data_IF_025660939368
#
_entry.id   IF_025660939368
#
_cell.length_a   1.000
_cell.length_b   1.000
_cell.length_c   1.000
_cell.angle_alpha   90.00
_cell.angle_beta   90.00
_cell.angle_gamma   90.00
#
_symmetry.space_group_name_H-M   'P 1'
#
loop_
_entity.id
_entity.type
_entity.pdbx_description
1 polymer ?
#
# COMPACT_ATOMS: atom_id res chain seq x y z
N UNK A 1 0.04 31.25 -37.11
CA UNK A 1 -0.21 31.63 -36.20
C UNK A 1 -0.04 30.53 -35.14
N UNK A 2 1.17 30.13 -34.25
CA UNK A 2 1.16 28.95 -33.16
C UNK A 2 0.14 29.60 -32.24
N UNK A 3 -0.90 28.98 -31.85
CA UNK A 3 -1.34 28.79 -30.63
C UNK A 3 -0.68 28.15 -29.80
N UNK A 4 0.12 28.33 -28.80
CA UNK A 4 1.02 27.78 -27.81
C UNK A 4 0.52 27.84 -26.67
N UNK A 5 -0.61 27.09 -26.55
CA UNK A 5 -1.16 26.63 -25.47
C UNK A 5 -0.65 26.38 -23.99
N UNK A 6 0.25 27.28 -23.40
CA UNK A 6 0.96 27.11 -22.32
C UNK A 6 0.16 26.33 -20.99
N UNK A 7 0.50 24.68 -21.34
CA UNK A 7 -0.09 23.65 -20.59
C UNK A 7 -0.07 24.14 -18.96
N UNK A 8 -1.72 24.55 -18.67
CA UNK A 8 -2.29 24.79 -17.26
C UNK A 8 -1.88 23.36 -16.80
N UNK A 9 -1.59 24.04 -15.08
CA UNK A 9 -1.05 22.75 -14.37
C UNK A 9 -1.99 21.65 -14.26
N UNK A 10 -3.56 21.96 -14.13
CA UNK A 10 -4.74 20.86 -14.70
C UNK A 10 -4.48 20.59 -15.55
N UNK A 11 -4.05 20.76 -16.82
CA UNK A 11 -4.00 19.69 -18.28
C UNK A 11 -2.58 19.02 -18.19
N UNK A 12 -1.48 18.93 -17.19
CA UNK A 12 -0.62 18.15 -16.67
C UNK A 12 -1.23 17.14 -16.02
N UNK A 13 -1.85 17.66 -14.53
CA UNK A 13 -2.22 16.30 -13.85
C UNK A 13 -3.31 15.69 -14.42
N UNK A 14 -4.32 16.17 -15.51
CA UNK A 14 -5.33 14.88 -16.14
C UNK A 14 -4.08 14.21 -16.92
N UNK A 15 -3.53 14.76 -17.59
CA UNK A 15 -2.34 13.51 -18.41
C UNK A 15 -1.60 12.58 -17.44
N UNK A 16 -1.90 13.46 -16.67
CA UNK A 16 -0.62 12.45 -15.29
C UNK A 16 -1.35 11.16 -14.62
N UNK A 17 -2.75 11.43 -14.55
CA UNK A 17 -3.71 10.83 -14.14
C UNK A 17 -4.47 9.62 -15.12
N UNK A 18 -4.19 10.12 -16.23
CA UNK A 18 -4.67 9.03 -17.37
C UNK A 18 -3.62 8.05 -17.54
N UNK A 19 -2.23 8.40 -17.46
CA UNK A 19 -1.38 7.47 -17.51
C UNK A 19 -1.20 6.67 -16.14
N UNK A 20 -1.38 7.20 -15.43
CA UNK A 20 -1.31 6.34 -14.22
C UNK A 20 -2.42 5.24 -14.56
N UNK A 21 -3.73 5.54 -14.98
CA UNK A 21 -5.20 4.73 -15.06
C UNK A 21 -4.57 4.12 -16.07
N UNK A 22 -3.73 3.81 -16.91
CA UNK A 22 -3.16 2.90 -18.19
C UNK A 22 -2.33 1.58 -17.46
N UNK A 23 -1.01 1.92 -16.47
CA UNK A 23 -0.40 1.18 -15.68
C UNK A 23 -1.36 0.74 -15.22
N UNK A 24 -2.71 1.11 -14.17
CA UNK A 24 -3.25 -0.06 -13.55
C UNK A 24 -4.09 -0.65 -14.04
N UNK A 25 -4.52 -0.50 -15.42
CA UNK A 25 -5.06 -1.97 -16.25
C UNK A 25 -4.23 -2.57 -16.93
N UNK A 26 -2.89 -2.15 -17.14
CA UNK A 26 -1.87 -3.34 -17.28
C UNK A 26 -1.51 -4.18 -16.13
N UNK A 27 -1.58 -4.10 -15.23
CA UNK A 27 -1.54 -4.73 -14.02
C UNK A 27 -2.46 -6.00 -13.97
N UNK A 28 -1.76 -6.71 -13.81
CA UNK A 28 -2.57 -8.06 -13.39
C UNK A 28 -3.27 -7.82 -11.84
N UNK A 29 -4.66 -8.13 -12.24
CA UNK A 29 -5.61 -8.26 -10.40
C UNK A 29 -5.00 -9.71 -9.82
N UNK A 30 -4.83 -9.85 -8.50
CA UNK A 30 -4.25 -10.84 -8.03
C UNK A 30 -5.36 -12.04 -8.07
N UNK A 31 -5.22 -13.03 -8.32
CA UNK A 31 -6.31 -14.49 -7.98
C UNK A 31 -6.75 -14.56 -6.68
N UNK A 32 -8.12 -14.73 -6.05
CA UNK A 32 -8.32 -15.31 -4.63
C UNK A 32 -7.44 -16.35 -3.76
N UNK A 33 -6.73 -16.84 -4.86
CA UNK A 33 -6.22 -17.87 -4.17
C UNK A 33 -4.67 -16.80 -3.75
N UNK A 34 -3.82 -16.65 -4.90
CA UNK A 34 -2.56 -15.66 -4.37
C UNK A 34 -2.92 -15.10 -3.18
N UNK A 35 -4.18 -13.52 -3.09
CA UNK A 35 -5.04 -12.74 -2.00
C UNK A 35 -4.14 -13.86 -1.03
N UNK A 36 -5.04 -15.28 -0.28
CA UNK A 36 -5.27 -15.67 0.41
C UNK A 36 -4.16 -16.25 0.79
N UNK A 37 -3.36 -16.49 -0.10
CA UNK A 37 -1.97 -17.35 0.27
C UNK A 37 -0.79 -15.88 1.26
N UNK A 38 -0.89 -15.08 0.78
CA UNK A 38 0.01 -13.93 1.08
C UNK A 38 -0.49 -13.22 2.62
N UNK A 39 -2.11 -13.05 2.44
CA UNK A 39 -2.91 -12.59 4.22
C UNK A 39 -2.58 -13.27 4.61
N UNK A 40 -2.43 -14.86 4.34
CA UNK A 40 -2.26 -15.72 5.55
C UNK A 40 -0.74 -15.87 6.26
N UNK A 41 0.22 -15.67 5.09
CA UNK A 41 1.56 -15.69 5.28
C UNK A 41 1.97 -14.53 6.24
N UNK A 42 1.37 -13.13 5.51
CA UNK A 42 1.13 -11.52 6.23
C UNK A 42 0.91 -11.59 7.87
N UNK A 43 -0.56 -12.16 7.62
CA UNK A 43 -1.20 -12.25 8.88
C UNK A 43 -0.26 -13.13 10.18
N UNK A 44 0.45 -14.15 9.86
CA UNK A 44 0.63 -14.87 10.85
C UNK A 44 2.04 -14.01 11.48
N UNK A 45 3.29 -13.19 10.64
CA UNK A 45 4.42 -12.38 10.77
C UNK A 45 3.90 -11.39 11.84
N UNK A 46 2.95 -11.02 11.07
CA UNK A 46 2.19 -9.82 11.89
C UNK A 46 1.96 -9.91 13.40
N UNK A 47 1.30 -11.43 13.72
CA UNK A 47 0.43 -12.19 14.63
C UNK A 47 1.68 -12.12 15.52
N UNK A 48 3.14 -12.96 15.01
CA UNK A 48 4.30 -12.87 15.54
C UNK A 48 4.77 -11.63 16.77
N UNK A 49 5.22 -10.48 15.43
CA UNK A 49 5.74 -9.66 15.94
C UNK A 49 4.76 -8.66 16.63
N UNK A 50 3.61 -8.64 16.88
CA UNK A 50 2.64 -8.00 17.67
C UNK A 50 2.81 -9.23 18.98
N UNK A 51 2.89 -10.40 18.87
CA UNK A 51 3.24 -11.26 20.12
C UNK A 51 4.43 -11.17 21.15
N UNK A 52 5.48 -10.77 20.36
CA UNK A 52 6.30 -10.70 20.80
C UNK A 52 6.34 -8.77 21.71
N UNK A 53 6.45 -7.89 20.79
CA UNK A 53 6.14 -6.19 21.53
C UNK A 53 5.18 -6.81 22.60
N UNK A 54 4.11 -7.06 22.50
CA UNK A 54 3.15 -7.45 23.96
C UNK A 54 3.11 -7.58 24.69
N UNK A 55 4.41 -9.11 24.71
CA UNK A 55 5.12 -9.85 26.08
C UNK A 55 5.95 -8.56 26.35
N UNK A 56 6.74 -8.56 26.05
CA UNK A 56 7.83 -7.49 25.87
C UNK A 56 6.83 -6.18 27.17
N UNK A 57 5.94 -5.67 26.83
CA UNK A 57 5.36 -4.10 27.40
C UNK A 57 4.52 -5.47 28.43
N UNK A 58 3.84 -6.42 28.32
CA UNK A 58 3.43 -6.89 29.74
C UNK A 58 4.57 -7.08 30.90
N UNK A 59 5.68 -8.07 30.58
CA UNK A 59 6.34 -8.12 31.59
C UNK A 59 6.90 -6.29 32.04
N UNK A 60 7.14 -5.59 31.34
CA UNK A 60 7.39 -4.33 31.55
C UNK A 60 6.49 -3.43 32.81
N UNK A 61 4.99 -3.80 32.61
CA UNK A 61 3.85 -3.02 32.97
C UNK A 61 3.85 -4.24 34.57
N UNK A 62 3.77 -5.58 34.16
CA UNK A 62 4.02 -6.42 35.20
C UNK A 62 5.10 -6.29 36.73
N UNK A 63 6.31 -6.08 36.48
CA UNK A 63 7.60 -5.43 36.75
C UNK A 63 7.92 -4.40 37.01
N UNK A 64 7.78 -3.40 36.57
CA UNK A 64 8.66 -1.97 36.79
C UNK A 64 7.21 -0.92 37.23
N UNK A 65 6.33 -2.24 37.51
CA UNK A 65 5.21 -1.65 38.96
C UNK A 65 5.08 -1.82 39.96
#
# INVERSE_FOLDING_TARGET
>A
MEFQQKPSLLQKLKDFITECKRVLMITKKPDQFELKAIVKVSSLGILLIGAIGFLVQLIEILLLK
#
